data_IF_907915073036
#
_entry.id   IF_907915073036
#
_cell.length_a   1.000
_cell.length_b   1.000
_cell.length_c   1.000
_cell.angle_alpha   90.00
_cell.angle_beta   90.00
_cell.angle_gamma   90.00
#
_symmetry.space_group_name_H-M   'P 1'
#
loop_
_entity.id
_entity.type
_entity.pdbx_description
1 polymer ?
#
# COMPACT_ATOMS: atom_id res chain seq x y z
N UNK A 1 13.94 42.52 -19.58
CA UNK A 1 12.67 43.09 -20.28
C UNK A 1 11.93 42.05 -20.19
N UNK A 2 10.78 41.65 -18.84
CA UNK A 2 10.07 42.34 -17.79
C UNK A 2 9.34 41.21 -17.31
N UNK A 3 9.53 41.09 -16.28
CA UNK A 3 8.02 41.95 -15.39
C UNK A 3 7.00 41.20 -14.96
N UNK A 4 6.64 40.47 -14.51
CA UNK A 4 4.95 40.61 -13.97
C UNK A 4 4.99 40.16 -12.20
N UNK A 5 5.54 40.74 -11.24
CA UNK A 5 4.77 40.29 -10.12
C UNK A 5 3.40 40.27 -9.93
N UNK A 6 2.91 39.45 -9.16
CA UNK A 6 1.52 39.41 -8.62
C UNK A 6 1.14 39.02 -7.29
N UNK A 7 1.48 40.05 -6.24
CA UNK A 7 1.30 40.10 -5.08
C UNK A 7 -0.22 39.90 -5.18
N UNK A 8 -1.18 39.57 -4.02
CA UNK A 8 -2.08 39.37 -3.97
C UNK A 8 -2.33 39.51 -1.98
N UNK A 9 -2.55 40.60 -1.34
CA UNK A 9 -3.12 40.95 -0.12
C UNK A 9 -4.59 40.48 -0.16
N UNK A 10 -5.05 39.90 1.00
CA UNK A 10 -6.58 39.76 1.87
C UNK A 10 -6.05 39.81 3.03
N UNK A 11 -6.42 41.05 3.56
CA UNK A 11 -7.36 41.57 4.30
C UNK A 11 -8.41 40.42 5.50
N UNK A 12 -7.86 40.94 6.72
CA UNK A 12 -8.56 41.09 7.70
C UNK A 12 -10.04 41.22 8.11
N UNK A 13 -10.86 40.58 8.74
CA UNK A 13 -12.10 41.11 9.32
C UNK A 13 -12.58 40.34 10.51
N UNK A 14 -11.95 40.76 11.04
CA UNK A 14 -12.75 40.93 13.15
C UNK A 14 -14.34 41.30 13.23
N UNK A 15 -14.83 40.09 13.39
CA UNK A 15 -16.32 40.72 14.52
C UNK A 15 -16.62 40.06 15.24
N UNK A 16 -16.61 40.88 16.20
CA UNK A 16 -17.28 40.76 18.06
C UNK A 16 -18.55 40.98 18.03
N UNK A 17 -19.28 39.55 18.74
CA UNK A 17 -20.46 40.15 19.11
C UNK A 17 -20.59 39.47 20.69
N UNK A 18 -20.79 39.95 21.20
CA UNK A 18 -21.56 39.85 22.93
C UNK A 18 -22.95 39.92 23.05
N UNK A 19 -23.02 38.73 23.63
CA UNK A 19 -24.50 39.38 24.46
C UNK A 19 -25.12 38.12 25.10
N UNK A 20 -24.92 37.53 26.56
CA UNK A 20 -25.74 38.24 27.75
C UNK A 20 -27.27 37.52 27.90
N UNK A 21 -27.50 36.41 28.06
CA UNK A 21 -28.58 36.53 28.88
C UNK A 21 -28.52 35.57 30.17
N UNK A 22 -28.39 35.93 31.24
CA UNK A 22 -28.57 35.38 32.33
C UNK A 22 -30.32 34.87 32.43
N UNK A 23 -30.84 33.82 33.05
CA UNK A 23 -32.30 33.44 33.42
C UNK A 23 -31.89 32.04 34.24
N UNK A 24 -32.38 33.00 35.68
CA UNK A 24 -33.12 32.20 36.74
C UNK A 24 -33.17 30.53 36.85
N UNK A 25 -32.58 30.47 37.98
CA UNK A 25 -32.99 28.63 39.09
C UNK A 25 -34.47 28.62 39.06
N UNK A 26 -34.72 27.91 38.47
CA UNK A 26 -35.75 26.74 38.88
C UNK A 26 -35.79 25.92 40.06
N UNK A 27 -36.91 25.26 40.85
CA UNK A 27 -36.54 23.98 41.71
C UNK A 27 -36.50 22.84 41.12
N UNK A 28 -35.48 21.83 41.55
CA UNK A 28 -35.72 20.11 41.09
C UNK A 28 -36.90 19.71 41.51
N UNK A 29 -37.48 19.12 40.29
CA UNK A 29 -38.59 18.24 40.06
C UNK A 29 -38.15 17.32 40.10
N UNK A 30 -38.51 16.20 41.19
CA UNK A 30 -38.18 14.92 41.91
C UNK A 30 -38.54 13.72 40.68
N UNK A 31 -38.00 13.23 39.90
CA UNK A 31 -37.99 12.39 39.12
C UNK A 31 -38.98 11.22 39.76
N UNK A 32 -40.16 10.99 39.05
CA UNK A 32 -40.99 10.34 39.31
C UNK A 32 -40.48 8.85 38.81
N UNK A 33 -40.45 7.96 39.39
CA UNK A 33 -39.85 6.40 38.97
C UNK A 33 -41.34 6.24 38.05
N UNK A 34 -40.64 5.38 36.76
CA UNK A 34 -41.48 5.36 36.30
C UNK A 34 -41.21 3.68 36.30
N UNK A 35 -42.13 2.68 35.83
CA UNK A 35 -41.92 1.23 36.07
C UNK A 35 -40.79 1.11 34.69
N UNK A 36 -39.65 0.28 35.16
CA UNK A 36 -38.67 -0.66 34.23
C UNK A 36 -39.92 -1.26 33.29
N UNK A 37 -39.38 -1.17 31.64
CA UNK A 37 -39.97 -1.93 31.35
C UNK A 37 -39.34 -3.74 31.45
N UNK A 38 -39.66 -4.32 31.93
CA UNK A 38 -39.40 -6.01 31.55
C UNK A 38 -38.99 -6.24 30.33
N UNK A 39 -37.74 -6.95 30.29
CA UNK A 39 -37.43 -7.11 28.91
C UNK A 39 -37.95 -8.39 28.28
N UNK A 40 -38.51 -8.03 27.84
CA UNK A 40 -39.11 -8.86 26.50
C UNK A 40 -38.02 -9.91 26.13
N UNK A 41 -37.71 -11.07 26.96
CA UNK A 41 -37.03 -12.31 25.66
C UNK A 41 -37.13 -11.66 24.46
N UNK A 42 -36.18 -11.29 23.46
CA UNK A 42 -36.20 -11.11 22.27
C UNK A 42 -35.43 -12.27 21.49
N UNK A 43 -35.91 -13.27 20.79
CA UNK A 43 -36.05 -14.55 20.38
C UNK A 43 -34.26 -14.45 19.69
N UNK A 44 -33.41 -15.24 20.54
CA UNK A 44 -32.34 -15.43 20.09
C UNK A 44 -31.80 -15.64 18.56
N UNK A 45 -31.37 -14.41 17.90
CA UNK A 45 -31.08 -14.15 16.68
C UNK A 45 -30.05 -15.57 16.18
N UNK A 46 -30.36 -16.51 15.38
CA UNK A 46 -28.95 -17.47 15.15
C UNK A 46 -27.83 -16.50 15.18
N UNK A 47 -26.62 -16.80 15.96
CA UNK A 47 -25.63 -16.77 15.45
C UNK A 47 -24.72 -16.98 14.48
N UNK A 48 -24.30 -15.67 13.88
CA UNK A 48 -24.19 -16.62 12.54
C UNK A 48 -22.49 -17.34 12.79
N UNK A 49 -22.20 -18.68 12.45
CA UNK A 49 -20.92 -19.62 12.63
C UNK A 49 -20.17 -18.47 12.34
N UNK A 50 -18.69 -18.73 12.97
CA UNK A 50 -17.38 -17.74 12.49
C UNK A 50 -17.33 -18.34 11.15
N UNK A 51 -17.49 -17.35 10.53
CA UNK A 51 -16.94 -17.40 9.30
C UNK A 51 -15.79 -18.24 8.96
N UNK A 52 -15.64 -19.65 8.32
CA UNK A 52 -14.65 -20.55 8.25
C UNK A 52 -13.11 -19.74 7.88
N UNK A 53 -12.04 -19.52 9.05
CA UNK A 53 -10.92 -18.89 8.76
C UNK A 53 -10.32 -19.47 7.51
N UNK A 54 -9.64 -18.53 6.84
CA UNK A 54 -9.62 -18.88 5.51
C UNK A 54 -8.29 -20.29 5.76
N UNK A 55 -8.35 -21.42 4.98
CA UNK A 55 -7.33 -22.06 5.15
C UNK A 55 -6.36 -21.79 4.68
N UNK A 56 -5.45 -21.80 5.33
CA UNK A 56 -3.58 -21.20 5.03
C UNK A 56 -3.09 -21.85 3.29
N UNK A 57 -3.80 -21.07 2.60
CA UNK A 57 -3.04 -21.61 1.14
C UNK A 57 -1.93 -21.62 1.09
N UNK A 58 -0.94 -23.29 0.15
CA UNK A 58 0.25 -23.24 0.40
C UNK A 58 0.76 -21.80 -0.43
N UNK A 59 2.01 -20.97 0.30
CA UNK A 59 2.58 -20.09 -0.27
C UNK A 59 4.05 -20.09 -0.81
N UNK A 60 4.72 -19.90 -2.01
CA UNK A 60 6.07 -20.24 -2.50
C UNK A 60 6.41 -18.80 -2.34
N UNK A 61 8.10 -18.97 -2.05
CA UNK A 61 8.77 -17.59 -2.44
C UNK A 61 9.71 -17.58 -3.56
N UNK A 62 9.55 -16.42 -4.25
CA UNK A 62 10.86 -16.19 -4.91
C UNK A 62 11.72 -15.68 -4.90
N UNK A 63 13.15 -15.96 -4.12
CA UNK A 63 14.14 -15.05 -3.92
C UNK A 63 15.17 -14.77 -4.93
N UNK A 64 15.96 -13.86 -4.55
CA UNK A 64 16.64 -13.57 -5.61
C UNK A 64 17.40 -11.83 -5.30
N UNK A 65 18.17 -10.54 -5.96
CA UNK A 65 18.67 -9.28 -5.92
C UNK A 65 18.43 -8.51 -6.49
N UNK A 66 18.09 -7.41 -6.58
CA UNK A 66 17.76 -5.81 -7.19
C UNK A 66 19.05 -5.54 -6.99
N UNK A 67 19.92 -5.27 -8.11
CA UNK A 67 21.22 -4.07 -8.34
C UNK A 67 21.00 -2.82 -9.21
N UNK A 68 22.37 -2.05 -8.93
CA UNK A 68 22.18 -1.51 -10.03
C UNK A 68 23.61 -1.13 -10.82
N UNK A 69 24.13 -0.50 -11.10
CA UNK A 69 25.56 -0.27 -11.80
C UNK A 69 25.97 1.38 -11.42
N UNK A 70 25.14 2.18 -11.49
CA UNK A 70 25.81 3.50 -10.82
C UNK A 70 26.44 3.62 -9.67
N UNK A 71 27.24 4.17 -9.22
CA UNK A 71 27.81 4.93 -8.15
C UNK A 71 26.89 5.75 -7.26
N UNK A 72 25.61 5.27 -6.93
CA UNK A 72 24.72 6.67 -6.65
C UNK A 72 24.42 5.52 -4.84
N UNK A 73 24.29 6.40 -3.93
CA UNK A 73 23.74 5.84 -2.73
C UNK A 73 22.34 5.65 -2.35
N UNK A 74 21.77 5.16 -2.18
CA UNK A 74 20.04 5.10 -1.90
C UNK A 74 19.74 5.63 -0.69
N UNK A 75 18.82 6.76 -0.83
CA UNK A 75 18.72 7.16 0.74
C UNK A 75 17.58 6.29 1.48
N UNK A 76 17.84 6.51 3.07
CA UNK A 76 16.93 6.18 3.80
C UNK A 76 15.57 6.42 3.74
N UNK A 77 15.16 6.96 2.50
CA UNK A 77 13.72 7.08 2.35
C UNK A 77 13.36 5.85 1.08
N UNK A 78 14.24 5.83 0.38
CA UNK A 78 14.10 5.02 -1.03
C UNK A 78 13.06 3.51 -0.10
N UNK A 79 12.89 3.50 -1.59
CA UNK A 79 11.63 1.82 -1.91
C UNK A 79 12.10 1.00 -2.64
N UNK A 80 12.23 0.07 -2.60
CA UNK A 80 12.54 -0.91 -3.45
C UNK A 80 11.05 -1.60 -3.81
N UNK A 81 10.48 -1.61 -5.25
CA UNK A 81 8.92 -2.32 -5.11
C UNK A 81 10.03 -3.76 -6.01
N UNK A 82 9.14 -5.11 -5.78
CA UNK A 82 9.33 -6.08 -6.98
C UNK A 82 8.10 -6.49 -7.32
N UNK A 83 7.20 -6.57 -8.76
CA UNK A 83 6.68 -7.33 -9.06
C UNK A 83 6.89 -8.53 -9.94
N UNK A 84 5.66 -9.27 -9.55
CA UNK A 84 5.52 -11.09 -10.33
C UNK A 84 4.24 -10.27 -10.98
N UNK A 85 4.04 -10.52 -12.91
CA UNK A 85 3.31 -10.69 -13.80
C UNK A 85 3.43 -11.27 -14.94
N UNK A 86 2.16 -11.53 -15.20
CA UNK A 86 1.97 -12.42 -16.32
C UNK A 86 2.36 -11.66 -17.71
N UNK A 87 3.42 -12.16 -18.49
CA UNK A 87 3.90 -11.48 -19.55
C UNK A 87 3.81 -12.76 -20.80
N UNK A 88 2.59 -13.45 -20.93
CA UNK A 88 2.25 -14.09 -21.85
C UNK A 88 2.12 -13.23 -22.95
N UNK A 89 1.49 -12.21 -23.01
CA UNK A 89 0.98 -11.30 -24.19
C UNK A 89 1.75 -9.91 -23.66
N UNK A 90 2.75 -9.67 -24.44
CA UNK A 90 3.83 -8.82 -24.04
C UNK A 90 3.18 -7.22 -23.91
N UNK A 91 2.21 -7.19 -25.27
CA UNK A 91 1.63 -5.74 -25.59
C UNK A 91 0.48 -4.95 -24.28
N UNK A 92 0.06 -6.32 -23.43
CA UNK A 92 -0.74 -6.05 -22.23
C UNK A 92 -0.44 -7.03 -21.25
N UNK A 93 0.53 -6.89 -20.58
CA UNK A 93 1.05 -7.51 -19.09
C UNK A 93 -0.18 -6.97 -18.05
N UNK A 94 -0.22 -8.21 -17.80
CA UNK A 94 -2.27 -8.04 -16.87
C UNK A 94 -1.17 -7.85 -15.41
N UNK A 95 -2.40 -7.40 -14.70
CA UNK A 95 -2.01 -6.92 -12.80
C UNK A 95 -1.26 -7.72 -12.21
N UNK A 96 -0.34 -7.17 -10.95
CA UNK A 96 0.78 -7.81 -10.56
C UNK A 96 -0.40 -9.08 -9.81
N UNK A 97 0.25 -10.08 -9.76
CA UNK A 97 -0.03 -11.28 -9.42
C UNK A 97 0.81 -11.26 -7.53
N UNK A 98 1.85 -11.27 -7.65
CA UNK A 98 2.65 -10.86 -6.39
C UNK A 98 3.03 -9.45 -6.50
N UNK A 99 3.93 -9.29 -5.48
CA UNK A 99 4.02 -7.65 -4.52
C UNK A 99 4.86 -7.43 -3.74
N UNK A 100 6.15 -7.09 -3.61
CA UNK A 100 6.92 -7.15 -2.34
C UNK A 100 7.42 -5.33 -2.42
N UNK A 101 7.45 -4.81 -1.23
CA UNK A 101 8.13 -3.44 -1.40
C UNK A 101 8.69 -3.65 -0.02
N UNK A 102 10.05 -2.99 0.01
CA UNK A 102 10.82 -3.22 0.81
C UNK A 102 10.98 -1.65 1.20
N UNK A 103 11.01 -1.35 1.94
CA UNK A 103 11.62 0.39 3.07
C UNK A 103 13.11 0.05 3.21
N UNK A 104 13.61 1.40 3.05
CA UNK A 104 14.93 1.23 3.42
C UNK A 104 16.09 0.15 3.04
N UNK A 105 16.15 -0.20 1.79
CA UNK A 105 16.27 -1.31 1.32
C UNK A 105 18.24 -0.88 1.78
N UNK A 106 18.78 -0.15 2.01
CA UNK A 106 20.42 -0.05 2.27
C UNK A 106 20.71 0.25 0.97
N UNK A 107 21.65 -0.27 0.73
CA UNK A 107 23.02 -0.07 -0.61
C UNK A 107 22.56 -1.60 -1.39
N UNK A 108 22.79 -1.16 -2.50
CA UNK A 108 22.83 -2.34 -3.50
C UNK A 108 24.03 -4.08 -2.88
N UNK A 109 23.90 -4.89 -3.21
CA UNK A 109 22.38 -5.67 -4.07
C UNK A 109 21.51 -5.83 -2.90
N UNK A 110 20.53 -5.09 -2.90
CA UNK A 110 19.20 -5.70 -2.10
C UNK A 110 18.37 -6.77 -2.29
N UNK A 111 19.00 -8.12 -1.60
CA UNK A 111 17.77 -9.10 -1.39
C UNK A 111 16.41 -8.73 -1.60
N UNK A 112 15.76 -9.74 -2.02
CA UNK A 112 13.97 -10.03 -2.02
C UNK A 112 13.48 -11.34 -1.66
N UNK A 113 12.17 -11.28 -1.32
CA UNK A 113 11.50 -12.63 -0.91
C UNK A 113 10.67 -12.52 -1.40
N UNK A 114 9.71 -12.46 -2.91
CA UNK A 114 8.28 -12.09 -2.84
C UNK A 114 7.62 -13.48 -2.87
N UNK A 115 6.60 -13.53 -1.93
CA UNK A 115 5.46 -14.66 -1.78
C UNK A 115 4.43 -14.74 -2.66
N UNK A 116 3.96 -15.73 -3.10
CA UNK A 116 3.01 -15.61 -4.17
C UNK A 116 2.03 -16.76 -4.06
N UNK A 117 1.07 -17.44 -4.72
CA UNK A 117 0.29 -18.22 -4.34
C UNK A 117 0.23 -19.38 -5.75
N UNK A 118 0.55 -20.19 -5.48
CA UNK A 118 0.77 -21.38 -6.55
C UNK A 118 -0.34 -21.57 -7.68
N UNK A 119 -1.46 -21.47 -7.04
CA UNK A 119 -2.78 -21.38 -7.49
C UNK A 119 -2.89 -20.03 -8.20
N UNK A 120 -3.00 -19.16 -8.25
CA UNK A 120 -2.09 -17.76 -9.11
C UNK A 120 -1.75 -18.02 -10.52
N UNK A 121 -1.38 -18.87 -10.50
CA UNK A 121 -0.24 -19.87 -11.61
C UNK A 121 -1.11 -20.07 -12.68
N UNK A 122 -1.20 -19.98 -13.90
CA UNK A 122 -1.66 -20.89 -14.92
C UNK A 122 -0.74 -21.51 -15.83
N UNK A 123 -0.98 -23.01 -16.04
CA UNK A 123 0.28 -23.56 -16.84
C UNK A 123 -0.05 -23.02 -18.53
N UNK A 124 1.31 -23.19 -18.89
CA UNK A 124 1.99 -22.85 -20.16
C UNK A 124 2.01 -20.65 -20.29
N UNK A 125 1.74 -20.18 -19.00
CA UNK A 125 1.60 -18.78 -19.31
C UNK A 125 3.28 -18.40 -18.81
N UNK A 126 3.65 -17.01 -19.04
CA UNK A 126 4.85 -16.63 -18.89
C UNK A 126 4.84 -15.65 -17.41
N UNK A 127 5.79 -16.29 -16.67
CA UNK A 127 5.84 -14.80 -15.73
C UNK A 127 7.07 -14.17 -16.05
N UNK A 128 7.35 -13.08 -15.37
CA UNK A 128 8.37 -11.94 -15.23
C UNK A 128 8.03 -11.29 -13.84
N UNK A 129 9.43 -11.06 -13.70
CA UNK A 129 9.51 -10.47 -12.35
C UNK A 129 10.23 -9.18 -13.20
N UNK A 130 9.93 -7.66 -12.25
CA UNK A 130 10.06 -6.30 -12.37
C UNK A 130 10.47 -5.37 -11.15
N UNK A 131 11.24 -4.88 -11.26
CA UNK A 131 11.89 -3.51 -10.03
C UNK A 131 11.95 -2.49 -10.24
N UNK A 132 11.66 -1.75 -8.77
CA UNK A 132 11.53 -0.08 -9.37
C UNK A 132 11.91 0.56 -8.15
N UNK A 133 12.57 1.38 -8.24
CA UNK A 133 13.09 2.41 -6.56
C UNK A 133 12.98 3.34 -7.02
N UNK A 134 12.10 3.39 -6.02
CA UNK A 134 11.99 5.39 -5.67
C UNK A 134 12.26 5.70 -4.44
N UNK A 135 12.39 7.45 -4.81
CA UNK A 135 13.17 7.83 -3.29
C UNK A 135 12.37 9.25 -3.53
N UNK A 136 11.86 9.74 -2.21
CA UNK A 136 11.13 10.82 -1.94
C UNK A 136 10.05 10.49 -3.19
N UNK A 137 8.95 9.59 -2.78
CA UNK A 137 8.01 9.32 -3.68
C UNK A 137 8.50 9.34 -5.90
N UNK A 138 9.23 9.79 -6.07
CA UNK A 138 9.92 9.63 -7.38
C UNK A 138 10.51 8.60 -7.70
N UNK A 139 10.51 8.12 -8.87
CA UNK A 139 11.08 7.01 -9.52
C UNK A 139 12.33 7.48 -10.38
N UNK A 140 13.35 6.73 -9.58
CA UNK A 140 14.64 6.84 -9.80
C UNK A 140 15.09 5.64 -10.88
N UNK A 141 14.92 4.44 -10.68
CA UNK A 141 15.46 3.53 -11.52
C UNK A 141 14.27 2.30 -11.48
N UNK A 142 14.13 1.71 -13.01
CA UNK A 142 13.28 0.48 -13.50
C UNK A 142 13.67 -0.78 -13.93
N UNK A 143 13.51 -1.69 -14.00
CA UNK A 143 14.03 -2.54 -14.96
C UNK A 143 13.67 -2.43 -16.45
N UNK A 144 14.95 -2.72 -17.46
CA UNK A 144 14.58 -2.39 -18.56
C UNK A 144 14.44 -3.21 -19.18
N UNK A 145 14.66 -4.53 -18.89
CA UNK A 145 14.24 -5.92 -19.42
C UNK A 145 13.70 -6.57 -18.15
N UNK A 146 12.23 -7.09 -18.21
CA UNK A 146 11.41 -7.86 -17.62
C UNK A 146 12.13 -9.64 -17.43
N UNK A 147 12.54 -9.82 -16.46
CA UNK A 147 13.54 -11.24 -15.95
C UNK A 147 12.34 -12.21 -16.16
N UNK A 148 12.28 -13.19 -16.18
CA UNK A 148 11.88 -14.40 -16.10
C UNK A 148 11.66 -14.92 -14.70
N UNK A 149 10.34 -15.19 -13.99
CA UNK A 149 10.18 -15.24 -12.86
C UNK A 149 10.63 -16.79 -12.62
N UNK A 150 10.89 -17.85 -13.58
CA UNK A 150 11.15 -19.04 -13.22
C UNK A 150 12.54 -19.61 -13.75
N UNK A 151 13.79 -19.29 -14.04
CA UNK A 151 14.88 -20.03 -14.69
C UNK A 151 14.96 -21.04 -14.91
N UNK A 152 15.32 -21.26 -16.14
CA UNK A 152 16.12 -22.86 -16.30
C UNK A 152 17.40 -22.70 -16.46
N UNK A 153 18.20 -23.68 -15.67
CA UNK A 153 17.67 -24.64 -14.33
C UNK A 153 17.09 -23.44 -13.38
N UNK A 154 16.70 -24.27 -12.24
CA UNK A 154 15.36 -23.41 -11.50
C UNK A 154 16.81 -22.99 -9.92
N UNK A 155 17.77 -23.74 -9.88
CA UNK A 155 18.52 -23.02 -9.04
C UNK A 155 19.57 -21.73 -9.30
N UNK A 156 19.44 -21.17 -10.63
CA UNK A 156 19.77 -20.21 -11.44
C UNK A 156 19.42 -18.99 -10.14
N UNK A 157 20.54 -18.42 -9.14
CA UNK A 157 20.00 -17.07 -8.51
C UNK A 157 19.83 -15.85 -9.62
N UNK A 158 18.15 -15.40 -8.93
CA UNK A 158 17.05 -14.27 -9.47
C UNK A 158 18.18 -13.14 -9.60
N UNK A 159 18.67 -12.46 -10.42
CA UNK A 159 19.48 -10.78 -10.46
C UNK A 159 18.31 -9.81 -10.75
N UNK A 160 17.85 -8.85 -10.33
CA UNK A 160 17.37 -7.50 -11.31
C UNK A 160 18.01 -6.93 -11.21
N UNK A 161 18.53 -6.12 -12.53
CA UNK A 161 19.34 -4.98 -12.70
C UNK A 161 18.60 -3.90 -13.28
N UNK A 162 18.10 -3.10 -12.25
CA UNK A 162 17.30 -2.03 -12.60
C UNK A 162 18.16 -0.57 -13.15
N UNK A 163 18.16 -0.07 -14.19
CA UNK A 163 18.40 1.39 -14.68
C UNK A 163 17.66 2.42 -14.48
N UNK A 164 18.62 3.85 -14.25
CA UNK A 164 17.85 5.29 -14.11
C UNK A 164 17.10 5.73 -15.48
N UNK A 165 15.87 5.84 -14.52
CA UNK A 165 14.51 7.04 -15.59
C UNK A 165 15.60 8.25 -15.66
N UNK A 166 14.82 8.01 -17.29
CA UNK A 166 15.54 9.56 -18.06
C UNK A 166 14.07 10.71 -17.84
#
# INVERSE_FOLDING_TARGET
MGRLRRLATFALLALCGCAGGRSAAGPPAVPEVAPTPTPTAEPAQPVPLPAELPTPRARLSLEGTVTYLQRIALTPEALVQVELRDATIPEAPGPPIAKQVIPRPGQVPVAFSLSYEPDSLLPGHRYTLTARISDRGQLQFVTEQPIAAFPKPASAPIEIVVVPVR
#
